data_IF_051861615907
#
_entry.id   IF_051861615907
#
_cell.length_a   1.000
_cell.length_b   1.000
_cell.length_c   1.000
_cell.angle_alpha   90.00
_cell.angle_beta   90.00
_cell.angle_gamma   90.00
#
_symmetry.space_group_name_H-M   'P 1'
#
loop_
_entity.id
_entity.type
_entity.pdbx_description
1 polymer ?
#
# COMPACT_ATOMS: atom_id res chain seq x y z
N UNK A 1 10.94 4.72 5.38
CA UNK A 1 11.19 3.33 4.84
C UNK A 1 12.80 2.42 5.68
N UNK A 2 13.38 3.92 6.07
CA UNK A 2 14.18 3.00 7.08
C UNK A 2 14.15 2.96 9.00
N UNK A 3 12.95 3.39 8.91
CA UNK A 3 12.42 3.52 10.02
C UNK A 3 11.49 1.46 10.46
N UNK A 4 12.25 0.47 10.92
CA UNK A 4 12.02 -0.70 11.61
C UNK A 4 10.60 -0.77 12.02
N UNK A 5 10.16 0.01 12.84
CA UNK A 5 8.94 -0.39 13.34
C UNK A 5 7.37 0.14 12.19
N UNK A 6 7.79 0.94 11.11
CA UNK A 6 6.93 1.40 10.22
C UNK A 6 7.09 0.40 8.59
N UNK A 7 8.21 -0.42 8.61
CA UNK A 7 8.80 -1.12 7.52
C UNK A 7 8.23 -3.25 8.35
N UNK A 8 7.87 -3.02 9.17
CA UNK A 8 8.28 -4.49 9.75
C UNK A 8 7.39 -5.84 8.75
N UNK A 9 6.06 -5.02 8.67
CA UNK A 9 5.15 -5.99 8.14
C UNK A 9 5.57 -6.17 6.45
N UNK A 10 6.33 -5.01 5.83
CA UNK A 10 6.95 -5.78 5.11
C UNK A 10 8.68 -6.23 5.09
N UNK A 11 8.53 -6.45 5.65
CA UNK A 11 9.82 -7.79 5.91
C UNK A 11 11.31 -6.42 6.00
N UNK A 12 10.80 -5.63 6.58
CA UNK A 12 12.48 -4.85 6.86
C UNK A 12 12.17 -3.94 8.23
N UNK A 13 12.09 -5.50 9.69
CA UNK A 13 12.05 -4.82 11.19
C UNK A 13 13.15 -3.82 11.57
N UNK A 14 14.36 -4.01 10.66
CA UNK A 14 15.54 -2.50 10.61
C UNK A 14 15.34 -2.00 9.71
N UNK A 15 14.73 -1.47 9.34
CA UNK A 15 14.77 -0.70 7.88
C UNK A 15 15.11 -1.10 6.83
N UNK A 16 15.30 -0.04 5.59
CA UNK A 16 15.58 -0.62 4.39
C UNK A 16 16.54 -0.13 4.07
N UNK A 17 17.60 1.08 4.52
CA UNK A 17 18.95 1.74 4.82
C UNK A 17 19.03 2.08 3.07
N UNK A 18 18.12 2.64 3.10
CA UNK A 18 17.89 3.38 1.45
C UNK A 18 18.44 5.24 1.45
N UNK A 19 18.54 6.24 0.86
CA UNK A 19 18.67 7.00 0.81
C UNK A 19 18.25 8.30 0.08
N UNK A 20 18.29 9.41 0.65
CA UNK A 20 16.89 10.98 -0.13
C UNK A 20 17.79 10.67 -1.76
N UNK A 21 18.88 10.58 -2.23
CA UNK A 21 19.71 10.26 -3.17
C UNK A 21 18.85 8.94 -4.08
N UNK A 22 18.79 7.94 -3.45
CA UNK A 22 18.68 7.14 -4.04
C UNK A 22 17.01 7.24 -4.64
N UNK A 23 15.72 7.85 -3.08
CA UNK A 23 14.39 7.82 -3.37
C UNK A 23 13.99 8.81 -4.58
N UNK A 24 14.86 10.27 -4.75
CA UNK A 24 15.27 11.23 -5.39
C UNK A 24 15.12 10.66 -7.13
N UNK A 25 16.22 9.96 -7.23
CA UNK A 25 16.12 9.26 -8.88
C UNK A 25 15.17 8.32 -8.76
N UNK A 26 14.39 7.68 -8.11
CA UNK A 26 13.76 6.43 -7.91
C UNK A 26 11.91 7.70 -8.96
N UNK A 27 11.69 8.54 -7.42
CA UNK A 27 10.64 9.61 -7.90
C UNK A 27 11.20 9.96 -9.12
N UNK A 28 12.15 10.43 -10.25
CA UNK A 28 12.16 11.07 -11.32
C UNK A 28 12.19 10.45 -12.76
N UNK A 29 11.76 8.79 -12.20
CA UNK A 29 11.17 8.27 -12.78
C UNK A 29 9.74 8.06 -12.75
N UNK A 30 8.69 8.33 -12.35
CA UNK A 30 7.62 7.89 -11.69
C UNK A 30 6.79 8.17 -12.85
N UNK A 31 5.75 7.87 -13.66
CA UNK A 31 4.56 8.33 -13.97
C UNK A 31 3.59 7.45 -14.08
N UNK A 32 2.46 8.32 -14.35
CA UNK A 32 0.84 7.66 -13.87
C UNK A 32 0.55 6.56 -15.26
N UNK A 33 1.29 5.85 -15.65
CA UNK A 33 1.51 5.06 -16.74
C UNK A 33 2.47 3.35 -16.24
N UNK A 34 3.16 3.96 -15.23
CA UNK A 34 4.06 3.04 -15.06
C UNK A 34 4.09 3.00 -13.27
N UNK A 35 4.24 3.27 -12.48
CA UNK A 35 4.50 3.77 -11.44
C UNK A 35 4.51 5.10 -10.71
N UNK A 36 3.58 5.43 -9.35
CA UNK A 36 3.53 6.98 -9.07
C UNK A 36 3.66 6.52 -7.60
N UNK A 37 4.23 7.45 -7.42
CA UNK A 37 4.36 7.71 -5.38
C UNK A 37 3.85 9.27 -5.01
N UNK A 38 3.45 8.65 -3.97
CA UNK A 38 1.94 10.11 -3.18
C UNK A 38 2.69 10.53 -2.38
N UNK A 39 2.76 11.72 -1.88
CA UNK A 39 2.48 12.08 -0.83
C UNK A 39 1.33 11.83 0.19
N UNK A 40 1.09 11.22 1.29
CA UNK A 40 -0.14 11.86 2.46
C UNK A 40 0.65 12.88 2.93
N UNK A 41 -0.60 14.40 3.01
CA UNK A 41 -0.77 15.17 4.08
C UNK A 41 -1.88 15.16 4.78
N UNK A 42 -1.84 15.64 6.37
CA UNK A 42 -2.51 15.84 6.63
C UNK A 42 -2.80 16.72 7.35
N UNK A 43 -3.63 18.19 7.71
CA UNK A 43 -3.16 19.95 8.35
C UNK A 43 -2.02 19.98 7.70
N UNK A 44 -1.25 19.99 6.51
CA UNK A 44 -0.12 20.40 6.47
C UNK A 44 1.03 19.22 6.90
N UNK A 45 0.52 18.21 7.16
CA UNK A 45 1.75 17.32 8.10
C UNK A 45 1.80 16.38 6.67
N UNK A 46 3.36 16.02 6.98
CA UNK A 46 3.31 14.72 5.77
C UNK A 46 3.41 14.03 6.53
N UNK A 47 2.49 12.64 6.82
CA UNK A 47 2.21 11.43 7.51
C UNK A 47 2.99 10.55 6.55
N UNK A 48 2.84 10.11 5.58
CA UNK A 48 3.25 8.88 5.03
C UNK A 48 3.07 9.25 3.23
N UNK A 49 3.13 8.16 2.89
CA UNK A 49 3.10 7.24 1.20
C UNK A 49 2.19 6.23 0.72
N UNK A 50 1.83 6.84 -0.77
CA UNK A 50 0.96 6.12 -1.30
C UNK A 50 1.52 5.50 -2.07
N UNK A 51 1.37 4.73 -2.88
CA UNK A 51 1.87 4.39 -4.43
C UNK A 51 0.71 3.40 -5.06
N UNK A 52 1.32 3.47 -6.27
CA UNK A 52 0.42 2.58 -7.56
C UNK A 52 1.14 2.42 -8.67
N UNK A 53 1.06 0.83 -9.07
CA UNK A 53 1.79 0.36 -10.44
C UNK A 53 0.81 -0.33 -11.52
N UNK A 54 1.17 0.57 -12.57
CA UNK A 54 0.28 0.11 -13.57
C UNK A 54 0.80 -1.23 -14.03
N UNK A 55 -0.18 -2.01 -14.59
CA UNK A 55 -0.17 -3.36 -15.22
C UNK A 55 -0.83 -3.75 -16.67
N UNK A 56 -0.40 -4.49 -17.46
CA UNK A 56 -1.05 -5.15 -18.23
C UNK A 56 -2.47 -4.99 -18.27
N UNK A 57 -3.45 -4.44 -19.13
CA UNK A 57 -4.98 -5.03 -18.88
C UNK A 57 -5.43 -4.16 -17.92
N UNK A 58 -4.98 -2.94 -17.50
CA UNK A 58 -5.44 -1.70 -16.22
C UNK A 58 -5.51 -2.28 -15.34
N UNK A 59 -4.54 -3.00 -15.28
CA UNK A 59 -4.13 -3.56 -13.28
C UNK A 59 -3.47 -2.46 -12.95
N UNK A 60 -3.57 -2.34 -11.12
CA UNK A 60 -2.94 -1.30 -10.57
C UNK A 60 -3.00 -2.04 -9.05
N UNK A 61 -1.63 -2.34 -8.83
CA UNK A 61 -1.18 -2.63 -7.76
C UNK A 61 -1.21 -1.46 -6.36
N UNK A 62 -1.97 -1.39 -5.42
CA UNK A 62 -1.24 -0.01 -4.34
C UNK A 62 -0.82 -0.79 -3.20
N UNK A 63 -0.03 0.12 -2.51
CA UNK A 63 0.45 0.30 -1.13
C UNK A 63 0.30 1.50 -0.90
N UNK A 64 0.09 1.60 0.63
CA UNK A 64 0.14 2.58 1.63
C UNK A 64 0.97 2.35 3.04
N UNK A 65 1.50 3.89 3.38
CA UNK A 65 2.23 3.53 4.83
C UNK A 65 1.88 4.72 5.39
N UNK A 66 1.65 4.76 6.75
CA UNK A 66 1.87 5.93 7.47
C UNK A 66 2.78 5.99 8.26
N UNK A 67 3.82 6.80 8.31
CA UNK A 67 5.09 6.85 8.82
C UNK A 67 5.29 7.63 10.22
N UNK A 68 4.10 8.57 10.35
CA UNK A 68 3.93 9.25 11.82
C UNK A 68 3.16 8.52 12.66
N UNK A 69 3.54 7.95 13.37
CA UNK A 69 2.87 7.20 14.82
C UNK A 69 1.60 7.42 15.13
N UNK A 70 1.69 9.10 15.63
CA UNK A 70 0.68 9.61 15.80
C UNK A 70 -0.29 10.37 14.99
N UNK A 71 -0.50 9.60 13.78
CA UNK A 71 -1.52 9.44 12.83
C UNK A 71 -1.92 7.91 12.40
N UNK A 72 -1.40 7.00 13.08
CA UNK A 72 -1.77 5.76 12.62
C UNK A 72 -2.67 4.89 13.35
N UNK A 73 -3.85 4.21 13.21
CA UNK A 73 -5.30 4.17 13.59
C UNK A 73 -6.13 4.99 13.66
N UNK A 74 -5.96 5.99 13.37
CA UNK A 74 -7.27 7.00 13.81
C UNK A 74 -8.09 7.09 12.48
N UNK A 75 -8.05 6.01 11.26
CA UNK A 75 -8.98 6.22 9.96
C UNK A 75 -8.49 6.92 8.78
N UNK A 76 -7.51 7.52 8.89
CA UNK A 76 -6.90 8.83 7.70
C UNK A 76 -6.51 7.63 6.53
N UNK A 77 -5.92 6.10 6.78
CA UNK A 77 -5.49 5.14 6.10
C UNK A 77 -6.93 4.86 5.17
N UNK A 78 -7.94 4.44 5.79
CA UNK A 78 -9.18 4.24 5.07
C UNK A 78 -9.67 5.40 4.26
N UNK A 79 -9.91 6.37 4.56
CA UNK A 79 -9.88 7.97 3.45
C UNK A 79 -9.28 8.13 2.36
N UNK A 80 -7.24 7.91 2.45
CA UNK A 80 -6.82 8.21 2.00
C UNK A 80 -6.93 6.95 0.40
N UNK A 81 -6.97 5.68 0.89
CA UNK A 81 -6.88 5.04 0.24
C UNK A 81 -8.47 4.89 -0.97
N UNK A 82 -9.26 5.25 -0.06
CA UNK A 82 -10.37 5.46 -1.03
C UNK A 82 -10.40 6.70 -1.76
N UNK A 83 -9.82 8.04 -1.70
CA UNK A 83 -9.29 9.13 -2.38
C UNK A 83 -8.55 8.41 -4.00
N UNK A 84 -7.89 7.59 -3.40
CA UNK A 84 -6.82 6.56 -4.67
C UNK A 84 -7.29 6.00 -5.29
N UNK A 85 -8.35 4.94 -4.78
CA UNK A 85 -9.32 3.92 -5.61
C UNK A 85 -9.89 4.54 -6.08
N UNK A 86 -10.50 5.41 -5.80
CA UNK A 86 -12.09 6.70 -6.63
C UNK A 86 -11.01 7.19 -7.64
N UNK A 87 -9.80 7.83 -7.73
CA UNK A 87 -8.75 8.18 -8.52
C UNK A 87 -8.15 7.33 -10.07
N UNK A 88 -7.98 6.09 -9.20
CA UNK A 88 -7.73 4.67 -9.96
C UNK A 88 -9.16 4.27 -10.68
N UNK A 89 -10.15 4.09 -10.40
CA UNK A 89 -11.08 3.79 -11.54
C UNK A 89 -11.93 5.22 -12.31
N UNK A 90 -11.75 5.98 -11.84
CA UNK A 90 -11.54 6.85 -12.87
C UNK A 90 -10.81 7.21 -14.24
N UNK A 91 -9.40 6.58 -13.74
CA UNK A 91 -8.36 6.80 -14.98
C UNK A 91 -8.81 5.57 -15.34
N UNK A 92 -9.51 4.55 -15.97
CA UNK A 92 -9.87 3.46 -15.92
C UNK A 92 -9.38 2.27 -15.40
N UNK A 93 -9.18 2.10 -14.66
CA UNK A 93 -8.56 0.43 -14.15
C UNK A 93 -9.60 -0.50 -13.99
N UNK A 94 -9.37 -1.35 -14.52
CA UNK A 94 -10.52 -2.76 -14.32
C UNK A 94 -9.83 -3.67 -12.83
N UNK A 95 -9.16 -3.48 -12.55
CA UNK A 95 -9.10 -4.21 -11.03
C UNK A 95 -7.81 -3.75 -10.28
N UNK A 96 -8.23 -3.44 -9.23
CA UNK A 96 -6.71 -2.62 -8.36
C UNK A 96 -6.32 -3.77 -7.55
N UNK A 97 -5.14 -4.41 -7.38
CA UNK A 97 -4.76 -5.37 -6.13
C UNK A 97 -4.20 -5.05 -5.37
N UNK A 98 -3.89 -5.57 -4.25
CA UNK A 98 -2.69 -5.56 -3.05
C UNK A 98 -2.39 -7.09 -2.72
N UNK A 99 -1.21 -7.18 -1.71
CA UNK A 99 -1.14 -7.72 -1.36
C UNK A 99 -0.48 -7.26 0.25
N UNK A 100 -0.62 -7.73 1.76
CA UNK A 100 -0.21 -7.51 2.42
C UNK A 100 0.27 -8.98 3.68
N UNK A 101 1.17 -8.86 4.36
CA UNK A 101 1.27 -9.93 5.92
C UNK A 101 0.21 -10.14 6.44
N UNK A 102 0.00 -12.16 6.27
CA UNK A 102 -0.62 -12.49 6.65
C UNK A 102 -1.36 -11.65 8.24
N UNK A 103 0.16 -11.95 8.97
CA UNK A 103 -0.23 -11.06 10.44
C UNK A 103 -0.66 -9.63 10.28
N UNK A 104 -0.89 -8.85 9.26
CA UNK A 104 -1.14 -7.48 9.42
C UNK A 104 -2.79 -7.44 9.25
N UNK A 105 -3.24 -7.48 10.50
CA UNK A 105 -4.96 -7.82 10.76
C UNK A 105 -5.55 -6.46 10.92
N UNK A 106 -5.05 -6.02 11.29
CA UNK A 106 -5.80 -4.33 11.48
C UNK A 106 -5.67 -3.47 9.58
N UNK A 107 -4.74 -4.20 8.38
CA UNK A 107 -4.59 -3.17 7.11
C UNK A 107 -5.70 -4.68 6.52
N UNK A 108 -5.79 -5.93 6.63
CA UNK A 108 -6.76 -6.44 6.08
C UNK A 108 -7.91 -6.64 6.28
N UNK A 109 -8.58 -5.60 7.96
CA UNK A 109 -10.11 -5.57 7.80
C UNK A 109 -9.94 -4.01 7.12
N UNK A 110 -9.33 -3.31 7.05
CA UNK A 110 -9.29 -1.79 6.27
C UNK A 110 -9.96 -2.28 4.52
N UNK A 111 -9.05 -3.01 4.00
CA UNK A 111 -9.16 -3.48 2.94
C UNK A 111 -10.77 -4.41 2.35
N UNK A 112 -10.64 -5.18 3.50
CA UNK A 112 -12.01 -5.65 3.66
C UNK A 112 -13.56 -5.15 3.44
N UNK A 113 -13.05 -3.83 4.51
CA UNK A 113 -14.25 -2.59 4.60
C UNK A 113 -14.44 -1.87 3.41
N UNK A 114 -13.32 -1.69 2.70
CA UNK A 114 -13.41 -1.31 1.43
C UNK A 114 -14.02 -1.84 -0.16
N UNK A 115 -14.14 -3.06 0.40
CA UNK A 115 -15.01 -3.69 -1.16
C UNK A 115 -13.52 -4.86 -1.15
N UNK A 116 -12.35 -4.68 -0.57
CA UNK A 116 -11.35 -6.01 -1.54
C UNK A 116 -11.93 -7.18 -1.07
N UNK A 117 -11.58 -8.43 -1.93
CA UNK A 117 -11.75 -9.38 -1.87
C UNK A 117 -10.73 -10.48 -1.72
N UNK A 118 -10.67 -11.42 -0.91
CA UNK A 118 -9.47 -12.62 -0.19
C UNK A 118 -9.36 -13.18 -1.90
N UNK A 119 -8.41 -13.25 -2.14
CA UNK A 119 -8.27 -14.04 -3.42
C UNK A 119 -7.28 -15.35 -3.43
N UNK A 120 -5.87 -15.11 -2.62
CA UNK A 120 -4.97 -16.45 -2.38
C UNK A 120 -4.41 -16.14 -0.78
N UNK A 121 -4.03 -16.68 -0.20
CA UNK A 121 -3.10 -17.03 0.75
C UNK A 121 -2.02 -17.48 0.86
N UNK A 122 -0.60 -17.03 1.04
CA UNK A 122 0.25 -18.07 0.55
C UNK A 122 0.99 -18.47 1.73
N UNK A 123 1.20 -19.19 2.55
CA UNK A 123 1.80 -19.59 3.36
C UNK A 123 3.32 -19.62 3.68
N UNK A 124 4.19 -19.02 4.16
CA UNK A 124 5.81 -19.23 4.32
C UNK A 124 6.03 -19.07 2.93
N UNK A 125 5.85 -17.83 2.13
CA UNK A 125 6.17 -17.48 0.94
C UNK A 125 7.18 -16.97 0.67
N UNK A 126 7.93 -16.27 1.50
CA UNK A 126 9.05 -15.28 1.47
C UNK A 126 9.43 -15.15 2.67
N UNK A 127 10.81 -14.82 2.79
CA UNK A 127 11.83 -14.36 4.13
C UNK A 127 11.94 -13.38 4.29
N UNK A 128 11.69 -12.96 5.53
CA UNK A 128 12.05 -11.32 5.64
C UNK A 128 13.25 -11.05 5.85
N UNK A 129 13.73 -10.04 6.46
CA UNK A 129 15.19 -9.32 6.84
C UNK A 129 15.83 -10.37 7.60
N UNK A 130 15.22 -10.62 8.28
CA UNK A 130 15.52 -11.28 9.87
C UNK A 130 16.15 -13.16 9.33
N UNK A 131 15.47 -13.14 7.92
CA UNK A 131 15.46 -15.06 7.51
C UNK A 131 14.37 -15.59 8.15
N UNK A 132 13.22 -15.09 8.49
CA UNK A 132 12.42 -15.40 9.29
C UNK A 132 10.96 -16.11 8.07
N UNK A 133 10.57 -16.64 7.95
CA UNK A 133 9.71 -16.93 6.77
C UNK A 133 8.24 -16.27 7.51
N UNK A 134 7.61 -15.50 5.94
CA UNK A 134 6.52 -14.85 6.34
C UNK A 134 5.24 -15.43 5.84
N UNK A 135 4.22 -14.89 6.05
CA UNK A 135 2.89 -15.48 5.08
C UNK A 135 1.93 -13.75 4.02
N UNK A 136 1.70 -14.30 3.15
CA UNK A 136 0.86 -12.93 2.35
C UNK A 136 -0.40 -13.60 2.19
N UNK A 137 -0.83 -12.39 2.21
CA UNK A 137 -2.66 -12.88 1.54
C UNK A 137 -2.94 -11.82 0.56
N UNK A 138 -3.88 -12.16 -0.94
CA UNK A 138 -4.22 -11.01 -2.20
C UNK A 138 -5.49 -10.89 -1.77
N UNK A 139 -5.47 -9.80 -2.47
CA UNK A 139 -6.39 -8.79 -2.11
C UNK A 139 -6.61 -8.14 -3.77
N UNK A 140 -8.12 -8.53 -4.16
CA UNK A 140 -8.40 -7.83 -5.73
C UNK A 140 -9.58 -7.07 -5.37
N UNK A 141 -9.92 -5.88 -6.32
CA UNK A 141 -11.28 -4.79 -6.37
C UNK A 141 -11.32 -4.76 -7.28
N UNK A 142 -12.58 -4.70 -7.74
CA UNK A 142 -13.53 -3.90 -8.69
C UNK A 142 -14.09 -2.72 -8.58
N UNK A 143 -14.53 -1.85 -9.69
CA UNK A 143 -15.17 -0.85 -9.42
C UNK A 143 -17.05 -0.99 -8.23
N UNK A 144 -17.42 -2.30 -9.50
CA UNK A 144 -18.67 -2.65 -8.69
C UNK A 144 -18.69 -3.26 -6.68
N UNK A 145 -17.50 -3.43 -6.91
CA UNK A 145 -17.20 -4.12 -5.41
C UNK A 145 -16.82 -3.04 -3.93
N UNK A 146 -16.17 -2.14 -4.34
CA UNK A 146 -15.87 -0.62 -3.96
C UNK A 146 -16.64 0.17 -3.46
N UNK A 147 -16.28 -0.06 -1.76
CA UNK A 147 -17.14 0.84 -0.78
C UNK A 147 -16.67 2.19 -0.48
N UNK A 148 -17.09 3.10 -0.82
CA UNK A 148 -15.49 4.78 -0.47
C UNK A 148 -16.09 4.68 1.08
N UNK A 149 -15.18 4.92 1.52
CA UNK A 149 -15.00 5.25 3.26
C UNK A 149 -14.79 6.50 3.01
N UNK A 150 -14.65 7.33 2.32
CA UNK A 150 -14.46 9.12 2.38
C UNK A 150 -15.19 9.89 3.84
#
# INVERSE_FOLDING_TARGET
>A
WNDGTVMAHAGFPNGLGTSAAEIEKQIADDSDETRRRLIIEYNDVRIGEMSFYGFENHRYEIGIKICESDYQEKGIGRVVLSMLIEELFRMGANVIFLDTNLKNTRAQHVYEKLGFRKTAVHYNSWKNQLGEMESSVDYELTADEFCNLK
#
